data_IF_616666605592
#
_entry.id   IF_616666605592
#
_cell.length_a   1.000
_cell.length_b   1.000
_cell.length_c   1.000
_cell.angle_alpha   90.00
_cell.angle_beta   90.00
_cell.angle_gamma   90.00
#
_symmetry.space_group_name_H-M   'P 1'
#
loop_
_entity.id
_entity.type
_entity.pdbx_description
1 polymer ?
#
# COMPACT_ATOMS: atom_id res chain seq x y z
N UNK A 1 -11.25 -12.70 -18.08
CA UNK A 1 -10.84 -12.74 -19.86
C UNK A 1 -10.76 -10.53 -20.17
N UNK A 2 -12.30 -10.53 -19.53
CA UNK A 2 -11.95 -8.80 -19.95
C UNK A 2 -11.38 -7.56 -19.12
N UNK A 3 -11.30 -7.99 -17.83
CA UNK A 3 -10.33 -6.91 -17.23
C UNK A 3 -9.74 -6.71 -17.10
N UNK A 4 -8.93 -7.92 -17.91
CA UNK A 4 -7.60 -8.25 -18.01
C UNK A 4 -6.43 -7.33 -19.13
N UNK A 5 -7.72 -7.06 -20.04
CA UNK A 5 -7.34 -6.35 -21.04
C UNK A 5 -7.66 -4.51 -21.08
N UNK A 6 -8.06 -4.43 -19.99
CA UNK A 6 -8.66 -3.05 -19.70
C UNK A 6 -7.57 -2.56 -18.70
N UNK A 7 -6.57 -3.21 -17.19
CA UNK A 7 -5.88 -2.99 -16.83
C UNK A 7 -4.48 -2.51 -17.47
N UNK A 8 -4.46 -3.48 -18.90
CA UNK A 8 -3.31 -2.83 -19.75
C UNK A 8 -3.57 -1.56 -20.46
N UNK A 9 -4.69 -1.15 -20.89
CA UNK A 9 -4.86 -0.29 -21.31
C UNK A 9 -4.98 1.30 -20.46
N UNK A 10 -4.23 1.32 -19.30
CA UNK A 10 -4.76 2.38 -18.37
C UNK A 10 -5.87 3.07 -17.85
N UNK A 11 -7.17 2.76 -18.33
CA UNK A 11 -8.49 2.97 -18.07
C UNK A 11 -9.19 2.54 -17.17
N UNK A 12 -8.30 3.46 -16.38
CA UNK A 12 -8.93 3.46 -14.72
C UNK A 12 -10.76 3.73 -14.51
N UNK A 13 -10.81 4.69 -15.63
CA UNK A 13 -12.23 5.57 -15.32
C UNK A 13 -13.10 4.98 -15.85
N UNK A 14 -13.53 3.85 -17.03
CA UNK A 14 -13.79 2.99 -17.92
C UNK A 14 -13.93 1.73 -17.41
N UNK A 15 -13.29 1.58 -16.48
CA UNK A 15 -13.57 -0.18 -15.34
C UNK A 15 -14.90 0.65 -14.40
N UNK A 16 -14.24 1.58 -13.43
CA UNK A 16 -15.17 1.63 -12.62
C UNK A 16 -16.25 1.89 -13.53
N UNK A 17 -16.58 3.04 -14.20
CA UNK A 17 -18.26 3.31 -14.89
C UNK A 17 -18.61 1.70 -15.54
N UNK A 18 -18.27 0.60 -15.95
CA UNK A 18 -18.11 -0.37 -16.15
C UNK A 18 -18.74 -1.54 -14.72
N UNK A 19 -17.60 -1.56 -13.71
CA UNK A 19 -18.32 -2.18 -12.93
C UNK A 19 -19.72 -1.66 -11.76
N UNK A 20 -19.66 0.18 -11.67
CA UNK A 20 -20.73 0.68 -11.18
C UNK A 20 -21.55 0.04 -11.85
N UNK A 21 -22.24 -0.23 -13.14
CA UNK A 21 -22.79 -0.63 -13.69
C UNK A 21 -23.40 -2.02 -13.99
N UNK A 22 -22.96 -2.93 -13.47
CA UNK A 22 -22.64 -4.67 -13.77
C UNK A 22 -23.05 -5.11 -12.25
N UNK A 23 -23.92 -5.50 -12.13
CA UNK A 23 -24.69 -6.80 -11.24
C UNK A 23 -23.51 -7.83 -11.86
N UNK A 24 -22.65 -8.28 -11.64
CA UNK A 24 -21.75 -9.39 -11.60
C UNK A 24 -22.62 -10.52 -11.07
N UNK A 25 -23.14 -11.95 -11.95
CA UNK A 25 -23.80 -12.75 -11.66
C UNK A 25 -23.24 -13.93 -10.14
N UNK A 26 -24.20 -13.77 -9.52
CA UNK A 26 -23.67 -14.59 -8.55
C UNK A 26 -23.31 -16.33 -9.10
N UNK A 27 -23.24 -16.65 -10.35
CA UNK A 27 -22.61 -17.82 -11.08
C UNK A 27 -21.60 -17.87 -11.47
N UNK A 28 -20.81 -16.86 -11.13
CA UNK A 28 -19.14 -16.79 -11.35
C UNK A 28 -18.25 -17.70 -10.59
N UNK A 29 -17.28 -18.42 -10.91
CA UNK A 29 -16.27 -19.25 -10.39
C UNK A 29 -15.85 -18.20 -9.17
N UNK A 30 -15.83 -18.75 -8.19
CA UNK A 30 -14.94 -17.95 -6.97
C UNK A 30 -13.46 -17.72 -7.34
N UNK A 31 -12.69 -18.25 -8.29
CA UNK A 31 -11.39 -17.61 -9.32
C UNK A 31 -11.36 -16.83 -9.44
N UNK A 32 -12.78 -15.99 -10.63
CA UNK A 32 -13.07 -15.19 -11.34
C UNK A 32 -13.30 -13.98 -10.49
N UNK A 33 -14.07 -14.25 -9.39
CA UNK A 33 -14.54 -12.57 -7.66
C UNK A 33 -13.19 -12.65 -7.82
N UNK A 34 -12.23 -13.67 -7.50
CA UNK A 34 -10.91 -13.31 -6.53
C UNK A 34 -10.51 -12.42 -7.30
N UNK A 35 -10.02 -12.70 -8.73
CA UNK A 35 -9.75 -11.98 -9.99
C UNK A 35 -10.36 -10.35 -9.89
N UNK A 36 -11.37 -10.82 -9.80
CA UNK A 36 -12.58 -9.15 -9.78
C UNK A 36 -11.98 -8.28 -9.23
N UNK A 37 -12.20 -8.71 -7.78
CA UNK A 37 -11.88 -8.11 -6.83
C UNK A 37 -10.82 -7.53 -6.68
N UNK A 38 -9.71 -7.96 -6.77
CA UNK A 38 -8.18 -7.80 -6.84
C UNK A 38 -7.90 -6.40 -8.09
N UNK A 39 -8.79 -6.75 -8.83
CA UNK A 39 -8.68 -5.51 -10.21
C UNK A 39 -9.29 -4.17 -9.71
N UNK A 40 -10.50 -3.98 -9.17
CA UNK A 40 -11.45 -3.31 -8.33
C UNK A 40 -10.78 -2.89 -7.35
N UNK A 41 -10.27 -3.33 -6.57
CA UNK A 41 -8.75 -3.10 -5.26
C UNK A 41 -7.83 -2.01 -5.81
N UNK A 42 -7.17 -2.38 -7.18
CA UNK A 42 -6.63 -1.59 -7.97
C UNK A 42 -6.86 -0.34 -7.88
N UNK A 43 -8.54 -0.30 -8.56
CA UNK A 43 -8.74 0.71 -9.59
C UNK A 43 -9.04 1.71 -7.84
N UNK A 44 -9.81 1.08 -6.67
CA UNK A 44 -9.53 2.03 -5.82
C UNK A 44 -8.62 2.74 -5.06
N UNK A 45 -7.26 1.93 -4.72
CA UNK A 45 -6.47 2.75 -4.49
C UNK A 45 -5.88 3.59 -5.32
N UNK A 46 -5.76 3.20 -6.80
CA UNK A 46 -5.04 4.34 -7.69
C UNK A 46 -6.14 5.62 -6.97
N UNK A 47 -7.31 5.54 -6.87
CA UNK A 47 -8.45 6.67 -6.74
C UNK A 47 -7.90 7.38 -5.18
N UNK A 48 -7.34 6.78 -4.57
CA UNK A 48 -6.75 7.29 -3.48
C UNK A 48 -8.04 6.66 -2.16
N UNK A 49 -9.30 5.64 -2.33
CA UNK A 49 -9.98 5.07 -1.94
C UNK A 49 -9.81 3.59 -1.06
N UNK A 50 -8.50 4.42 -0.02
CA UNK A 50 -7.86 2.90 0.63
C UNK A 50 -8.75 2.20 2.01
N UNK A 51 -9.97 2.86 1.87
CA UNK A 51 -10.51 1.66 2.96
C UNK A 51 -11.26 0.73 2.30
N UNK A 52 -11.77 1.42 0.94
CA UNK A 52 -12.31 0.63 0.00
C UNK A 52 -11.73 -0.50 -0.66
N UNK A 53 -10.40 -0.22 -0.75
CA UNK A 53 -9.48 -1.05 -1.26
C UNK A 53 -9.06 -1.83 -0.99
N UNK A 54 -8.81 -1.93 0.80
CA UNK A 54 -8.24 -2.84 1.66
C UNK A 54 -9.76 -4.07 1.46
N UNK A 55 -11.00 -3.60 1.52
CA UNK A 55 -11.99 -4.21 2.00
C UNK A 55 -11.61 -5.33 0.89
N UNK A 56 -11.94 -4.87 -0.34
CA UNK A 56 -11.88 -5.88 -1.86
C UNK A 56 -10.20 -6.63 -1.94
N UNK A 57 -9.77 -6.43 -1.33
CA UNK A 57 -8.42 -6.73 -1.53
C UNK A 57 -8.15 -8.52 -0.31
N UNK A 58 -8.73 -8.07 1.14
CA UNK A 58 -9.06 -8.70 1.62
C UNK A 58 -10.19 -10.04 0.98
N UNK A 59 -11.06 -9.37 0.61
CA UNK A 59 -12.36 -10.38 0.64
C UNK A 59 -11.47 -11.18 -0.70
N UNK A 60 -10.66 -10.48 -1.60
CA UNK A 60 -10.00 -11.39 -2.91
C UNK A 60 -9.59 -12.42 -2.63
N UNK A 61 -8.62 -12.61 -1.21
CA UNK A 61 -7.06 -13.05 -0.97
C UNK A 61 -8.49 -14.34 0.12
N UNK A 62 -9.84 -14.01 0.56
CA UNK A 62 -10.61 -14.92 0.95
C UNK A 62 -10.81 -16.29 -0.01
N UNK A 63 -11.21 -15.99 -0.95
CA UNK A 63 -11.90 -16.25 -2.23
C UNK A 63 -10.56 -17.22 -2.71
N UNK A 64 -9.68 -16.71 -2.79
CA UNK A 64 -8.78 -17.11 -3.64
C UNK A 64 -8.14 -18.56 -3.29
N UNK A 65 -7.84 -19.54 -4.19
CA UNK A 65 -7.94 -20.91 -3.55
C UNK A 65 -6.49 -21.60 -2.65
N UNK A 66 -6.80 -21.83 -1.38
CA UNK A 66 -5.46 -21.91 -0.49
C UNK A 66 -4.50 -22.74 -1.02
N UNK A 67 -3.90 -23.49 -1.69
CA UNK A 67 -3.29 -24.74 -2.65
C UNK A 67 -2.58 -24.36 -3.55
N UNK A 68 -3.63 -23.61 -4.45
CA UNK A 68 -3.18 -23.73 -6.27
C UNK A 68 -2.43 -22.09 -6.54
N UNK A 69 -3.00 -21.47 -5.96
CA UNK A 69 -2.75 -19.84 -6.82
C UNK A 69 -1.85 -18.92 -5.32
N UNK A 70 -0.42 -19.65 -5.61
CA UNK A 70 0.40 -19.08 -4.47
C UNK A 70 0.73 -17.67 -5.86
N UNK A 71 1.26 -17.81 -6.60
CA UNK A 71 1.19 -16.60 -7.13
C UNK A 71 0.08 -15.11 -6.99
N UNK A 72 -0.53 -15.63 -7.00
CA UNK A 72 -1.98 -14.65 -6.78
C UNK A 72 -2.34 -14.05 -5.83
N UNK A 73 -2.19 -15.02 -5.04
CA UNK A 73 -1.93 -14.82 -3.33
C UNK A 73 -0.93 -13.93 -2.98
N UNK A 74 0.59 -14.06 -3.56
CA UNK A 74 1.80 -13.23 -3.40
C UNK A 74 1.11 -11.73 -4.10
N UNK A 75 0.86 -11.65 -5.08
CA UNK A 75 0.81 -10.35 -6.03
C UNK A 75 -0.68 -9.56 -5.09
N UNK A 76 -1.53 -10.16 -4.95
CA UNK A 76 -2.38 -9.82 -3.95
C UNK A 76 -2.59 -9.37 -2.53
N UNK A 77 -1.27 -10.24 -2.10
CA UNK A 77 -0.63 -9.55 -0.32
C UNK A 77 -0.26 -9.09 -0.28
N UNK A 78 0.97 -8.31 -1.51
CA UNK A 78 2.06 -7.17 -1.59
C UNK A 78 1.02 -6.07 -1.89
N UNK A 79 -0.45 -6.13 -2.80
CA UNK A 79 -0.65 -4.73 -2.66
C UNK A 79 -1.47 -4.48 -1.51
N UNK A 80 -2.04 -5.59 -0.28
CA UNK A 80 -2.86 -5.36 0.38
C UNK A 80 -2.05 -4.70 1.40
N UNK A 81 -0.50 -5.38 1.99
CA UNK A 81 0.27 -4.42 2.65
C UNK A 81 0.56 -3.53 2.56
N UNK A 82 0.61 -3.03 0.98
CA UNK A 82 1.12 -1.50 0.40
C UNK A 82 -0.31 -0.45 0.91
N UNK A 83 -1.09 -0.65 0.72
CA UNK A 83 -2.88 -0.26 0.59
C UNK A 83 -2.73 -0.07 2.48
N UNK A 84 -2.58 -1.14 2.97
CA UNK A 84 -2.71 -0.53 4.85
C UNK A 84 -1.54 -0.06 5.26
N UNK A 85 -0.84 -0.07 4.56
CA UNK A 85 0.26 1.27 5.24
C UNK A 85 0.31 2.04 4.68
N UNK A 86 -0.88 2.58 3.66
CA UNK A 86 -1.13 4.26 3.28
C UNK A 86 -2.60 4.06 4.12
N UNK A 87 -3.11 3.86 5.14
CA UNK A 87 -4.02 4.11 6.10
C UNK A 87 -3.11 4.12 7.07
N UNK A 88 -1.82 4.09 7.35
CA UNK A 88 -0.80 4.10 8.58
C UNK A 88 -1.71 3.03 9.64
N UNK A 89 -2.51 2.41 8.91
CA UNK A 89 -2.14 0.54 9.74
C UNK A 89 -1.01 -0.17 9.69
N UNK A 90 -0.10 -0.77 10.59
CA UNK A 90 0.32 -1.83 10.42
C UNK A 90 0.13 -2.91 10.31
N UNK A 91 0.59 -4.15 9.17
CA UNK A 91 0.29 -5.11 8.57
C UNK A 91 0.51 -6.21 9.56
N UNK A 92 -0.19 -7.69 9.65
CA UNK A 92 0.02 -8.32 10.55
C UNK A 92 1.59 -9.38 10.24
N UNK A 93 2.58 -9.36 11.37
CA UNK A 93 3.79 -10.09 11.24
C UNK A 93 3.25 -11.56 10.78
N UNK A 94 2.45 -12.25 10.95
CA UNK A 94 2.05 -13.43 10.84
C UNK A 94 2.27 -13.27 9.19
N UNK A 95 1.89 -12.69 8.36
CA UNK A 95 1.71 -12.38 6.61
C UNK A 95 2.62 -13.05 6.15
N UNK A 96 3.98 -12.40 7.02
CA UNK A 96 5.31 -12.30 6.23
C UNK A 96 6.04 -13.80 6.64
N UNK A 97 5.31 -14.67 7.52
CA UNK A 97 6.27 -15.29 8.08
C UNK A 97 5.83 -16.64 7.20
N UNK A 98 4.76 -17.10 6.18
CA UNK A 98 4.11 -17.97 5.25
C UNK A 98 4.93 -18.56 4.76
N UNK A 99 5.75 -19.50 4.71
CA UNK A 99 6.39 -20.32 3.68
C UNK A 99 6.65 -19.80 2.12
N UNK A 100 5.68 -19.69 1.57
CA UNK A 100 5.46 -19.36 0.04
C UNK A 100 5.93 -17.90 -0.24
N UNK A 101 5.65 -16.83 1.03
CA UNK A 101 5.05 -15.76 1.14
C UNK A 101 6.40 -15.03 1.41
N UNK A 102 7.16 -15.66 1.67
CA UNK A 102 8.39 -15.21 2.48
C UNK A 102 9.62 -14.61 1.47
N UNK A 103 9.65 -15.02 0.41
CA UNK A 103 11.24 -14.42 -0.58
C UNK A 103 10.09 -13.54 -1.16
N UNK A 104 8.95 -13.06 -1.54
CA UNK A 104 8.45 -12.44 -2.04
C UNK A 104 7.83 -10.97 -1.45
N UNK A 105 7.44 -11.33 -0.18
CA UNK A 105 7.43 -9.80 0.81
C UNK A 105 8.31 -9.42 1.58
N UNK A 106 9.79 -10.22 1.34
CA UNK A 106 10.96 -9.60 2.20
C UNK A 106 11.30 -8.26 2.08
N UNK A 107 11.26 -7.34 0.48
CA UNK A 107 11.13 -6.57 0.56
C UNK A 107 10.13 -4.97 1.02
N UNK A 108 8.39 -5.79 0.85
CA UNK A 108 7.99 -4.91 2.12
C UNK A 108 7.79 -5.13 2.89
N UNK A 109 8.39 -5.90 3.65
CA UNK A 109 8.65 -6.38 5.23
C UNK A 109 9.68 -5.37 5.45
N UNK A 110 10.72 -5.06 4.72
CA UNK A 110 11.69 -3.79 5.11
C UNK A 110 11.10 -2.25 4.86
N UNK A 111 10.50 -2.37 3.98
CA UNK A 111 8.95 -1.18 3.79
C UNK A 111 8.63 -0.96 4.75
N UNK A 112 7.48 -2.08 5.27
CA UNK A 112 6.86 -1.85 6.87
C UNK A 112 7.53 -1.05 8.04
N UNK A 113 8.79 -1.87 8.17
CA UNK A 113 9.78 -1.12 8.91
C UNK A 113 10.25 0.09 9.04
N UNK A 114 10.52 0.69 7.85
CA UNK A 114 10.70 1.51 7.43
C UNK A 114 9.76 3.11 7.89
N UNK A 115 8.34 2.49 7.39
CA UNK A 115 6.92 3.02 7.80
C UNK A 115 6.90 3.23 9.24
N UNK A 116 6.56 2.21 9.83
CA UNK A 116 6.59 1.90 11.27
C UNK A 116 7.42 2.40 12.55
N UNK A 117 8.90 2.68 11.96
CA UNK A 117 9.54 3.28 12.89
C UNK A 117 9.81 5.03 12.73
N UNK A 118 9.04 5.39 10.97
CA UNK A 118 8.94 6.84 10.76
C UNK A 118 10.70 7.37 10.08
N UNK A 119 11.71 6.26 9.56
CA UNK A 119 12.45 6.53 9.21
C UNK A 119 12.51 6.58 7.48
N UNK A 120 12.68 7.99 7.76
CA UNK A 120 13.04 8.54 6.09
C UNK A 120 13.96 7.94 5.33
N UNK A 121 15.21 7.81 5.81
CA UNK A 121 16.80 7.49 5.41
C UNK A 121 16.74 5.88 4.91
N UNK A 122 16.03 5.28 5.95
CA UNK A 122 15.75 3.94 5.90
C UNK A 122 14.44 3.35 4.13
N UNK A 123 13.77 4.39 4.40
CA UNK A 123 12.73 4.24 3.22
C UNK A 123 13.31 4.56 2.12
N UNK A 124 14.08 5.92 2.03
CA UNK A 124 14.85 5.58 0.61
C UNK A 124 15.55 4.65 -0.08
N UNK A 125 16.49 3.88 0.77
CA UNK A 125 17.61 3.06 0.57
C UNK A 125 16.65 1.88 0.14
N UNK A 126 15.48 1.46 0.97
CA UNK A 126 14.49 0.83 0.55
C UNK A 126 14.18 0.59 -1.13
N UNK A 127 13.61 1.55 -1.07
CA UNK A 127 13.24 2.95 -2.58
C UNK A 127 14.06 2.62 -3.75
N UNK A 128 15.60 2.35 -3.24
CA UNK A 128 16.83 2.35 -4.22
C UNK A 128 16.94 1.12 -4.80
N UNK A 129 17.84 0.72 -3.59
CA UNK A 129 17.24 -0.91 -3.76
C UNK A 129 16.75 -2.06 -4.16
N UNK A 130 15.51 -1.73 -3.90
CA UNK A 130 14.47 -2.96 -4.43
C UNK A 130 13.24 -2.25 -5.65
N UNK A 131 13.59 -0.73 -5.80
CA UNK A 131 12.94 0.16 -7.02
C UNK A 131 12.84 -0.90 -8.47
N UNK A 132 13.55 -1.47 -9.22
CA UNK A 132 13.01 -1.88 -9.82
C UNK A 132 12.34 -3.21 -9.51
N UNK A 133 11.72 -4.03 -8.34
CA UNK A 133 11.25 -4.90 -7.90
C UNK A 133 9.64 -4.63 -8.20
N UNK A 134 9.76 -3.05 -7.19
CA UNK A 134 7.99 -2.23 -6.79
C UNK A 134 7.78 -1.79 -8.52
N UNK A 135 8.49 -1.67 -9.17
CA UNK A 135 8.09 -0.93 -10.96
C UNK A 135 7.29 -2.66 -11.26
N UNK A 136 8.33 -3.67 -11.14
CA UNK A 136 7.68 -4.87 -11.89
C UNK A 136 5.96 -5.14 -11.24
N UNK A 137 6.09 -5.11 -9.74
CA UNK A 137 4.56 -5.37 -9.42
C UNK A 137 3.42 -4.20 -9.37
N UNK A 138 3.95 -3.00 -10.38
CA UNK A 138 3.41 -1.82 -10.41
C UNK A 138 2.14 -1.85 -9.07
N UNK A 139 3.59 -1.34 -8.12
CA UNK A 139 3.09 -0.81 -6.69
C UNK A 139 4.01 0.55 -6.35
N UNK A 140 4.61 0.90 -7.47
CA UNK A 140 5.65 1.95 -7.20
C UNK A 140 5.47 3.38 -6.90
N UNK A 141 4.50 3.60 -7.73
CA UNK A 141 3.35 4.71 -7.26
C UNK A 141 2.70 4.83 -6.21
N UNK A 142 2.47 3.73 -5.87
CA UNK A 142 1.20 3.51 -4.59
C UNK A 142 3.09 4.04 -3.36
N UNK A 143 3.82 3.24 -3.82
CA UNK A 143 5.11 3.18 -2.57
C UNK A 143 5.66 4.69 -2.28
N UNK A 144 5.57 5.70 -3.51
CA UNK A 144 6.02 7.19 -3.32
C UNK A 144 5.11 7.89 -2.58
N UNK A 145 3.55 7.48 -2.76
CA UNK A 145 2.89 7.72 -1.63
C UNK A 145 3.18 7.79 0.26
N UNK A 146 3.69 6.39 0.34
CA UNK A 146 3.92 6.25 1.59
C UNK A 146 5.05 7.09 1.99
N UNK A 147 6.10 8.19 1.57
CA UNK A 147 6.89 9.06 1.99
C UNK A 147 5.89 9.85 3.02
N UNK A 148 4.58 10.77 2.64
CA UNK A 148 4.47 11.31 3.34
C UNK A 148 3.47 10.35 4.48
N UNK A 149 3.21 9.26 4.46
CA UNK A 149 2.68 8.67 5.45
C UNK A 149 3.91 8.79 6.87
N UNK A 150 5.23 7.96 6.48
CA UNK A 150 6.77 7.64 7.42
C UNK A 150 6.32 8.90 7.25
N UNK A 151 6.41 10.39 7.08
CA UNK A 151 5.97 11.65 7.68
C UNK A 151 5.46 12.25 8.69
N UNK A 152 3.95 11.83 8.46
CA UNK A 152 3.32 11.92 9.43
C UNK A 152 3.07 10.55 10.67
N UNK A 153 3.91 9.55 10.70
CA UNK A 153 3.60 8.39 11.29
C UNK A 153 5.26 8.97 12.21
N UNK A 154 6.26 9.49 11.74
CA UNK A 154 7.26 10.12 12.30
C UNK A 154 7.11 11.64 13.18
N UNK A 155 6.16 12.36 12.46
CA UNK A 155 5.69 13.43 13.50
C UNK A 155 4.81 13.12 14.66
N UNK A 156 3.73 12.49 14.67
CA UNK A 156 2.99 11.62 15.56
C UNK A 156 4.07 10.79 16.22
N UNK A 157 5.10 10.38 16.13
CA UNK A 157 6.15 9.12 17.76
C UNK A 157 6.75 10.58 17.74
N UNK A 158 7.08 11.34 17.40
CA UNK A 158 7.96 12.66 18.19
C UNK A 158 6.95 13.65 18.84
N UNK A 159 5.25 13.90 18.68
CA UNK A 159 4.53 14.11 19.38
C UNK A 159 4.39 13.54 20.90
N UNK A 160 4.55 12.18 20.68
CA UNK A 160 3.98 11.08 21.95
C UNK A 160 5.19 11.24 23.13
N UNK A 161 6.76 11.05 22.23
CA UNK A 161 7.66 11.20 22.56
C UNK A 161 7.84 12.64 23.43
N UNK A 162 7.61 13.58 22.80
CA UNK A 162 8.12 15.15 23.49
C UNK A 162 6.51 15.98 23.59
N UNK A 163 6.93 16.54 25.15
CA UNK A 163 5.31 16.89 25.85
C UNK A 163 5.69 18.68 24.37
N UNK A 164 6.86 19.17 24.52
CA UNK A 164 7.09 20.58 24.03
C UNK A 164 8.18 19.65 22.71
N UNK A 165 8.10 20.53 21.51
CA UNK A 165 9.41 20.33 20.54
C UNK A 165 9.49 21.65 19.73
N UNK A 166 10.45 22.22 19.04
CA UNK A 166 10.81 22.91 18.21
C UNK A 166 10.64 22.78 16.68
N UNK A 167 9.70 23.42 15.71
CA UNK A 167 10.18 22.79 14.34
C UNK A 167 11.05 22.52 13.58
N UNK A 168 12.21 23.38 13.95
CA UNK A 168 13.59 23.50 13.71
C UNK A 168 14.12 22.22 14.09
N UNK A 169 14.09 21.89 15.32
CA UNK A 169 14.61 20.05 16.32
C UNK A 169 13.40 19.00 15.65
N UNK A 170 12.40 18.96 14.63
CA UNK A 170 11.41 17.85 14.13
C UNK A 170 12.00 17.78 12.75
N UNK A 171 12.61 19.28 12.09
CA UNK A 171 12.97 19.16 10.59
C UNK A 171 14.37 18.20 10.35
N UNK A 172 15.23 18.81 11.67
CA UNK A 172 16.42 17.97 11.77
C UNK A 172 16.61 16.38 12.03
N UNK A 173 15.51 15.60 12.52
CA UNK A 173 15.46 14.74 13.11
C UNK A 173 15.08 13.48 12.02
N UNK A 174 13.89 14.53 10.88
CA UNK A 174 13.35 13.81 9.38
C UNK A 174 14.40 14.45 8.44
N UNK A 175 15.42 14.46 9.01
CA UNK A 175 16.25 14.94 7.57
C UNK A 175 15.49 16.30 6.36
N UNK A 176 14.78 16.69 6.61
CA UNK A 176 13.49 17.58 6.15
C UNK A 176 14.70 19.12 5.88
N UNK A 177 14.35 19.61 4.30
CA UNK A 177 15.48 20.27 3.86
C UNK A 177 15.40 22.15 4.43
N UNK A 178 13.93 22.17 4.55
CA UNK A 178 13.28 23.31 5.45
C UNK A 178 12.66 23.39 6.83
N UNK A 179 13.39 24.15 7.44
CA UNK A 179 12.10 24.37 8.97
C UNK A 179 10.52 24.52 8.67
N UNK A 180 10.26 25.01 7.57
CA UNK A 180 9.20 25.75 7.12
C UNK A 180 7.85 24.79 7.02
N UNK A 181 8.77 23.39 6.07
CA UNK A 181 8.45 22.22 5.52
C UNK A 181 7.85 21.20 6.82
N UNK A 182 8.52 21.32 7.39
CA UNK A 182 8.32 20.92 8.87
C UNK A 182 7.20 21.39 9.88
N UNK A 183 6.97 22.87 9.46
CA UNK A 183 6.21 23.39 10.25
C UNK A 183 4.95 23.39 9.40
N UNK A 184 4.51 23.62 8.28
CA UNK A 184 3.54 23.13 7.37
C UNK A 184 2.61 21.94 7.22
N UNK A 185 4.02 20.80 7.34
CA UNK A 185 3.53 19.33 7.72
C UNK A 185 2.84 18.81 9.31
N UNK A 186 3.11 19.61 10.22
CA UNK A 186 2.95 19.87 11.14
C UNK A 186 1.45 20.31 11.50
N UNK A 187 1.17 21.04 10.74
CA UNK A 187 -0.31 22.32 10.88
C UNK A 187 -1.30 21.54 10.04
N UNK A 188 -0.78 20.50 8.75
CA UNK A 188 -1.88 20.02 8.53
C UNK A 188 -1.96 18.68 8.62
N UNK A 189 -1.17 18.35 9.99
CA UNK A 189 -1.32 17.16 10.50
C UNK A 189 -2.08 17.07 11.63
N UNK A 190 -2.73 17.73 11.86
CA UNK A 190 -3.75 18.28 13.04
C UNK A 190 -5.07 18.17 12.31
#
# INVERSE_FOLDING_TARGET
MFVEKYLHYNLYDQADKLVSKSVYPESASNNEWARFLYYLGRIKAARLEYTVAHKHLVQALRKAPQHAAVGFRQTVQKLAVTVELLLGDIPDRQIFRQAPLRRSLAPYLQLTQAVRTGNLQRFGEVLEMFGPQFRSDHTFTLILRLRHNVIKTAIRCIGLAYSRITPANIAKKLCLDSPEDAEFIVCQGN
#
